data_IF_910133035003
#
_entry.id   IF_910133035003
#
_cell.length_a   1.000
_cell.length_b   1.000
_cell.length_c   1.000
_cell.angle_alpha   90.00
_cell.angle_beta   90.00
_cell.angle_gamma   90.00
#
_symmetry.space_group_name_H-M   'P 1'
#
loop_
_entity.id
_entity.type
_entity.pdbx_description
1 polymer ?
#
# COMPACT_ATOMS: atom_id res chain seq x y z
N UNK A 1 1.40 -45.29 -3.87
CA UNK A 1 0.41 -44.29 -5.09
C UNK A 1 0.40 -43.76 -4.43
N UNK A 2 0.54 -42.17 -5.19
CA UNK A 2 0.34 -40.52 -4.82
C UNK A 2 -0.54 -39.77 -5.29
N UNK A 3 -1.68 -39.92 -4.78
CA UNK A 3 -2.59 -39.00 -4.88
C UNK A 3 -2.40 -37.39 -5.22
N UNK A 4 -1.53 -36.95 -6.88
CA UNK A 4 -2.06 -35.77 -6.71
C UNK A 4 -3.19 -34.86 -6.77
N UNK A 5 -3.98 -34.12 -5.98
CA UNK A 5 -4.81 -33.54 -5.73
C UNK A 5 -4.13 -32.03 -6.32
N UNK A 6 -4.55 -32.60 -7.73
CA UNK A 6 -4.46 -31.29 -8.48
C UNK A 6 -5.09 -30.33 -8.43
N UNK A 7 -5.58 -29.27 -7.47
CA UNK A 7 -6.55 -28.16 -7.34
C UNK A 7 -6.52 -27.74 -8.81
N UNK A 8 -7.58 -27.81 -8.88
CA UNK A 8 -8.11 -27.66 -10.60
C UNK A 8 -8.69 -26.07 -10.46
N UNK A 9 -7.34 -25.67 -11.49
CA UNK A 9 -7.91 -23.68 -11.54
C UNK A 9 -8.93 -24.01 -12.49
N UNK A 10 -9.71 -23.00 -12.34
CA UNK A 10 -11.03 -22.63 -13.01
C UNK A 10 -10.68 -22.20 -14.29
N UNK A 11 -10.67 -22.55 -15.08
CA UNK A 11 -10.48 -21.98 -16.76
C UNK A 11 -9.34 -20.95 -16.93
N UNK A 12 -8.75 -20.61 -18.36
CA UNK A 12 -7.99 -19.92 -18.41
C UNK A 12 -7.81 -17.86 -18.12
N UNK A 13 -9.09 -18.01 -18.25
CA UNK A 13 -10.11 -16.52 -17.97
C UNK A 13 -9.30 -16.54 -16.32
N UNK A 14 -9.70 -17.15 -15.37
CA UNK A 14 -9.34 -16.93 -13.54
C UNK A 14 -7.50 -16.23 -13.97
N UNK A 15 -6.64 -17.20 -14.75
CA UNK A 15 -5.55 -17.04 -14.53
C UNK A 15 -5.04 -15.94 -15.44
N UNK A 16 -5.81 -15.32 -16.48
CA UNK A 16 -5.77 -14.26 -17.09
C UNK A 16 -5.96 -13.10 -16.04
N UNK A 17 -6.65 -12.86 -15.08
CA UNK A 17 -7.05 -12.18 -14.30
C UNK A 17 -5.90 -11.98 -13.37
N UNK A 18 -5.94 -13.04 -12.34
CA UNK A 18 -4.59 -12.77 -11.58
C UNK A 18 -3.27 -12.47 -12.40
N UNK A 19 -2.67 -12.88 -13.34
CA UNK A 19 -1.48 -12.06 -14.47
C UNK A 19 -1.59 -10.37 -14.29
N UNK A 20 -3.08 -9.94 -14.73
CA UNK A 20 -3.47 -8.46 -15.35
C UNK A 20 -3.32 -8.00 -13.92
N UNK A 21 -3.79 -8.24 -12.58
CA UNK A 21 -3.62 -7.66 -11.72
C UNK A 21 -1.98 -7.48 -11.08
N UNK A 22 -1.48 -8.51 -10.98
CA UNK A 22 0.08 -9.33 -11.04
C UNK A 22 1.31 -8.26 -11.67
N UNK A 23 0.49 -7.68 -12.54
CA UNK A 23 1.39 -6.45 -13.40
C UNK A 23 1.24 -5.63 -13.29
N UNK A 24 0.26 -5.27 -11.94
CA UNK A 24 0.14 -4.02 -11.67
C UNK A 24 1.29 -3.39 -10.49
N UNK A 25 1.76 -4.48 -9.57
CA UNK A 25 2.98 -4.29 -8.79
C UNK A 25 4.17 -3.93 -8.86
N UNK A 26 4.75 -4.30 -10.18
CA UNK A 26 5.93 -3.52 -10.48
C UNK A 26 5.93 -1.92 -11.03
N UNK A 27 4.96 -1.81 -11.52
CA UNK A 27 4.93 -0.49 -11.44
C UNK A 27 4.65 0.64 -10.26
N UNK A 28 3.66 -0.15 -9.19
CA UNK A 28 4.09 0.27 -7.68
C UNK A 28 4.89 0.24 -7.37
N UNK A 29 5.50 -0.49 -7.25
CA UNK A 29 7.10 -0.12 -6.98
C UNK A 29 7.77 0.61 -7.56
N UNK A 30 7.82 0.69 -8.40
CA UNK A 30 8.87 1.73 -9.27
C UNK A 30 8.09 3.02 -8.67
N UNK A 31 6.88 3.52 -8.30
CA UNK A 31 6.28 4.56 -7.86
C UNK A 31 6.59 4.70 -6.22
N UNK A 32 6.93 3.81 -5.58
CA UNK A 32 7.51 3.45 -3.97
C UNK A 32 8.91 4.27 -4.35
N UNK A 33 9.66 3.59 -5.19
CA UNK A 33 11.15 3.62 -4.79
C UNK A 33 11.61 5.23 -5.95
N UNK A 34 10.70 5.66 -6.72
CA UNK A 34 10.98 6.97 -7.40
C UNK A 34 10.71 7.46 -6.22
N UNK A 35 9.57 7.28 -5.32
CA UNK A 35 8.91 8.63 -4.36
C UNK A 35 10.31 8.78 -3.06
N UNK A 36 11.11 7.50 -3.20
CA UNK A 36 12.40 7.70 -1.91
C UNK A 36 13.38 8.46 -2.17
N UNK A 37 13.75 8.95 -3.88
CA UNK A 37 14.67 9.54 -4.11
C UNK A 37 14.63 11.38 -3.65
N UNK A 38 15.21 12.07 -3.32
CA UNK A 38 15.18 13.61 -2.87
C UNK A 38 14.54 14.32 -4.16
N UNK A 39 13.93 15.18 -3.71
CA UNK A 39 13.41 15.78 -2.92
C UNK A 39 12.27 14.99 -2.14
N UNK A 40 12.37 13.93 -1.11
CA UNK A 40 11.88 13.31 -0.61
C UNK A 40 10.38 13.80 0.39
N UNK A 41 9.19 13.32 -0.35
CA UNK A 41 8.27 13.69 -0.02
C UNK A 41 7.08 12.72 0.90
N UNK A 42 7.21 12.76 2.14
CA UNK A 42 6.83 12.37 2.89
C UNK A 42 5.34 11.67 2.66
N UNK A 43 4.43 12.47 2.61
CA UNK A 43 3.00 12.04 1.77
C UNK A 43 2.78 11.79 0.68
N UNK A 44 3.60 12.35 -0.64
CA UNK A 44 4.23 11.47 -1.90
C UNK A 44 4.36 9.97 -1.23
N UNK A 45 5.13 9.54 -0.40
CA UNK A 45 5.93 8.22 -0.15
C UNK A 45 4.54 7.54 0.22
N UNK A 46 3.72 8.17 1.52
CA UNK A 46 2.92 7.47 2.17
C UNK A 46 1.79 7.05 0.91
N UNK A 47 0.83 7.43 0.20
CA UNK A 47 0.46 7.74 -1.00
C UNK A 47 0.36 6.28 -1.67
N UNK A 48 2.21 6.41 -2.33
CA UNK A 48 2.08 5.24 -3.29
C UNK A 48 2.46 4.06 -2.67
N UNK A 49 2.68 3.92 -1.39
CA UNK A 49 2.83 2.69 -0.54
C UNK A 49 2.06 2.22 -0.63
N UNK A 50 0.74 2.84 0.15
CA UNK A 50 -0.52 2.37 0.05
C UNK A 50 -1.24 2.17 -1.13
N UNK A 51 -0.89 2.56 -2.28
CA UNK A 51 -1.44 2.50 -3.30
C UNK A 51 -0.54 0.45 -3.48
N UNK A 52 0.50 0.51 -3.35
CA UNK A 52 1.03 -0.62 -3.69
C UNK A 52 0.48 -1.80 -3.02
N UNK A 53 0.14 -1.75 -1.32
CA UNK A 53 -0.45 -2.34 -0.85
C UNK A 53 -1.67 -3.03 -0.89
N UNK A 54 -2.60 -1.97 -1.04
CA UNK A 54 -3.52 -1.98 -2.04
C UNK A 54 -3.96 -3.26 -3.27
N UNK A 55 -2.58 -2.95 -3.94
CA UNK A 55 -2.61 -3.83 -5.41
C UNK A 55 -2.10 -5.36 -4.93
N UNK A 56 -1.12 -5.38 -3.51
CA UNK A 56 -0.87 -6.95 -3.19
C UNK A 56 -1.97 -7.66 -2.56
N UNK A 57 -2.88 -6.65 -1.77
CA UNK A 57 -3.78 -7.26 -1.41
C UNK A 57 -5.33 -7.19 -1.97
N UNK A 58 -5.17 -7.12 -3.57
CA UNK A 58 -6.40 -6.92 -4.31
C UNK A 58 -5.50 -8.63 -4.93
N UNK A 59 -4.28 -8.59 -5.67
CA UNK A 59 -3.94 -9.99 -5.70
C UNK A 59 -3.96 -11.27 -5.19
N UNK A 60 -3.77 -10.75 -3.62
CA UNK A 60 -3.90 -12.52 -2.89
C UNK A 60 -5.73 -12.38 -3.17
N UNK A 61 -6.82 -11.41 -2.71
CA UNK A 61 -8.04 -11.91 -3.04
C UNK A 61 -8.06 -12.39 -4.43
N UNK A 62 -7.72 -12.20 -5.48
CA UNK A 62 -8.31 -12.61 -6.98
C UNK A 62 -7.77 -14.15 -7.26
N UNK A 63 -6.04 -14.59 -6.60
CA UNK A 63 -5.76 -15.34 -6.27
C UNK A 63 -6.58 -16.41 -5.53
N UNK A 64 -6.62 -16.45 -4.57
CA UNK A 64 -7.81 -17.06 -3.64
C UNK A 64 -9.13 -17.63 -4.53
N UNK A 65 -9.57 -16.90 -4.76
CA UNK A 65 -10.89 -16.97 -5.48
C UNK A 65 -10.75 -17.42 -6.44
N UNK A 66 -9.98 -17.53 -7.37
CA UNK A 66 -9.33 -17.87 -8.60
C UNK A 66 -8.56 -19.84 -8.49
N UNK A 67 -8.12 -19.46 -7.35
CA UNK A 67 -7.53 -21.04 -6.97
C UNK A 67 -8.34 -21.66 -5.84
N UNK A 68 -9.32 -21.10 -5.34
CA UNK A 68 -10.58 -21.95 -4.56
C UNK A 68 -9.31 -22.08 -3.29
N UNK A 69 -8.37 -21.61 -2.85
CA UNK A 69 -8.05 -21.94 -1.46
C UNK A 69 -8.65 -21.81 -0.15
N UNK A 70 -9.01 -22.91 0.37
CA UNK A 70 -10.01 -23.41 1.45
C UNK A 70 -9.28 -24.08 2.84
N UNK A 71 -7.69 -23.33 2.49
CA UNK A 71 -7.45 -23.51 3.83
C UNK A 71 -6.81 -22.01 4.74
N UNK A 72 -6.81 -22.26 5.64
CA UNK A 72 -6.05 -21.18 6.20
C UNK A 72 -5.02 -20.65 5.75
N UNK A 73 -4.38 -19.54 5.20
CA UNK A 73 -3.11 -18.92 4.80
C UNK A 73 -2.35 -17.80 5.38
N UNK A 74 -2.37 -18.67 6.98
CA UNK A 74 -1.81 -17.55 7.65
C UNK A 74 -0.32 -16.77 7.58
N UNK A 75 0.51 -17.22 6.73
CA UNK A 75 1.81 -16.88 6.19
C UNK A 75 1.08 -15.88 5.55
N UNK A 76 0.28 -15.50 4.38
CA UNK A 76 0.04 -14.75 3.98
C UNK A 76 -1.17 -13.22 4.72
N UNK A 77 -1.46 -13.72 5.21
CA UNK A 77 -2.26 -12.89 6.52
C UNK A 77 -1.00 -12.30 7.42
N UNK A 78 0.32 -12.78 7.72
CA UNK A 78 0.77 -12.31 8.71
C UNK A 78 2.10 -11.64 7.58
N UNK A 79 2.10 -11.63 6.58
CA UNK A 79 2.86 -11.30 5.37
C UNK A 79 1.78 -9.84 4.93
N UNK A 80 0.84 -9.43 4.75
CA UNK A 80 0.16 -8.16 4.76
C UNK A 80 0.15 -7.69 5.95
N UNK A 81 -0.24 -8.43 7.17
CA UNK A 81 0.06 -7.70 8.56
C UNK A 81 1.64 -7.24 8.77
N UNK A 82 2.50 -7.46 8.38
CA UNK A 82 3.34 -6.67 8.54
C UNK A 82 3.82 -5.18 7.48
N UNK A 83 2.95 -5.46 6.47
CA UNK A 83 3.22 -4.73 5.95
C UNK A 83 2.13 -3.65 6.19
N UNK A 84 1.23 -3.65 6.66
CA UNK A 84 0.71 -2.80 7.27
C UNK A 84 1.20 -1.99 8.64
N UNK A 85 1.99 -2.90 9.26
CA UNK A 85 2.80 -2.19 10.69
C UNK A 85 3.35 -1.15 10.09
N UNK A 86 4.07 -1.37 8.44
CA UNK A 86 5.16 -0.54 8.22
C UNK A 86 4.79 0.52 7.93
N UNK A 87 3.25 0.60 7.01
CA UNK A 87 2.41 1.66 7.03
C UNK A 87 2.03 2.53 7.83
N UNK A 88 1.78 1.73 9.39
CA UNK A 88 1.96 3.00 10.23
C UNK A 88 2.97 3.97 10.38
N UNK A 89 4.13 3.91 9.85
CA UNK A 89 5.16 4.90 10.28
C UNK A 89 5.61 5.61 8.60
N UNK A 90 5.04 4.84 7.94
CA UNK A 90 4.85 6.11 6.87
C UNK A 90 3.89 7.40 7.27
N UNK A 91 2.89 6.67 7.64
CA UNK A 91 1.59 8.04 7.93
C UNK A 91 1.92 8.60 9.10
N UNK A 92 2.84 8.01 10.08
CA UNK A 92 3.17 8.91 11.41
C UNK A 92 4.15 10.13 10.26
N UNK A 93 4.98 9.66 9.75
CA UNK A 93 6.08 10.71 8.97
C UNK A 93 5.42 11.12 8.10
N UNK A 94 4.12 11.27 7.14
CA UNK A 94 3.13 11.99 6.64
C UNK A 94 2.73 13.20 7.22
N UNK A 95 2.29 12.71 8.61
CA UNK A 95 2.03 13.71 9.20
C UNK A 95 2.21 14.99 9.99
N UNK A 96 3.96 14.09 10.37
CA UNK A 96 4.85 14.93 10.79
C UNK A 96 5.34 16.14 9.79
N UNK A 97 5.09 15.65 8.91
CA UNK A 97 5.61 16.78 7.49
C UNK A 97 4.40 17.80 6.92
N UNK A 98 3.60 17.52 7.73
CA UNK A 98 2.79 18.62 7.59
C UNK A 98 2.89 19.86 7.97
N UNK A 99 3.08 21.04 7.23
CA UNK A 99 3.11 22.35 7.87
C UNK A 99 2.58 22.87 8.82
N UNK A 100 2.71 23.07 10.15
CA UNK A 100 2.00 24.20 10.89
C UNK A 100 1.07 24.83 10.22
N UNK A 101 -0.27 24.69 10.02
CA UNK A 101 -0.94 25.70 9.53
C UNK A 101 -0.76 26.93 10.53
N UNK A 102 0.26 27.50 9.70
CA UNK A 102 0.31 29.42 10.38
C UNK A 102 -0.96 29.70 10.50
N UNK A 103 -1.60 30.01 11.19
CA UNK A 103 -2.75 30.75 11.70
C UNK A 103 -2.37 32.23 10.96
N UNK A 104 -2.92 33.00 9.43
CA UNK A 104 -2.44 34.58 9.43
C UNK A 104 -3.20 35.45 10.65
N UNK A 105 -2.08 35.93 10.90
CA UNK A 105 -2.13 37.76 11.87
C UNK A 105 -3.16 37.44 13.04
N UNK A 106 -2.36 36.98 14.02
CA UNK A 106 -3.08 38.10 15.24
C UNK A 106 -1.70 38.75 16.00
N UNK A 107 -0.92 39.15 14.97
CA UNK A 107 0.31 40.26 15.73
C UNK A 107 -0.21 41.72 16.41
N UNK A 108 -1.18 41.49 17.09
CA UNK A 108 -0.39 42.88 17.89
C UNK A 108 -0.20 43.99 17.22
N UNK A 109 -1.59 44.96 17.23
CA UNK A 109 -0.93 45.84 16.89
C UNK A 109 -1.65 47.04 18.27
N UNK A 110 -0.45 46.71 18.86
CA UNK A 110 -0.41 47.64 20.27
C UNK A 110 0.69 48.36 20.40
N UNK A 111 1.21 49.24 20.10
CA UNK A 111 2.62 50.30 19.61
C UNK A 111 1.95 51.71 18.77
N UNK A 112 1.28 52.39 19.41
CA UNK A 112 1.37 53.62 19.28
C UNK A 112 -0.11 54.18 20.84
N UNK A 113 0.37 54.51 21.84
CA UNK A 113 0.07 55.91 22.16
C UNK A 113 1.58 56.09 23.30
N UNK A 114 1.99 57.12 22.97
CA UNK A 114 2.70 57.68 23.73
C UNK A 114 1.93 59.26 23.76
#
# INVERSE_FOLDING_TARGET
MTMGSGAKVKAPASLSDIITVAKRISPRVDDVVRSMYPPLDPILLDARATALLLSVSHLVLVTRNACHMSGSMDWIDQSLHAAEDHMVVLREAALASEPERSLPGIDVQREQAI
#
